data_IF_333082674723
#
_entry.id   IF_333082674723
#
_cell.length_a   1.000
_cell.length_b   1.000
_cell.length_c   1.000
_cell.angle_alpha   90.00
_cell.angle_beta   90.00
_cell.angle_gamma   90.00
#
_symmetry.space_group_name_H-M   'P 1'
#
loop_
_entity.id
_entity.type
_entity.pdbx_description
1 polymer ?
#
# COMPACT_ATOMS: atom_id res chain seq x y z
N UNK A 1 23.58 17.71 0.19
CA UNK A 1 22.32 18.72 -0.09
C UNK A 1 20.81 19.36 0.85
N UNK A 2 20.71 20.37 1.41
CA UNK A 2 19.54 20.61 1.97
C UNK A 2 18.21 20.36 1.08
N UNK A 3 17.31 19.52 1.43
CA UNK A 3 16.40 19.08 0.65
C UNK A 3 15.41 20.48 0.69
N UNK A 4 15.76 21.60 1.39
CA UNK A 4 14.59 22.88 1.65
C UNK A 4 13.09 22.49 2.09
N UNK A 5 13.19 21.02 2.74
CA UNK A 5 11.60 21.16 3.04
C UNK A 5 11.57 21.86 4.80
N UNK A 6 10.80 22.65 4.77
CA UNK A 6 10.02 23.75 5.87
C UNK A 6 8.77 23.49 6.36
N UNK A 7 8.16 22.70 6.06
CA UNK A 7 6.87 22.20 6.78
C UNK A 7 6.56 20.88 6.50
N UNK A 8 5.97 19.83 6.71
CA UNK A 8 5.24 18.71 6.71
C UNK A 8 3.91 18.26 7.14
N UNK A 9 3.16 17.90 6.92
CA UNK A 9 1.53 17.17 7.13
C UNK A 9 1.72 16.05 7.19
N UNK A 10 1.67 15.09 8.11
CA UNK A 10 1.75 13.65 7.81
C UNK A 10 0.50 13.39 8.51
N UNK A 11 -0.02 12.50 7.43
CA UNK A 11 -1.62 11.37 8.05
C UNK A 11 -1.68 10.00 7.89
N UNK A 12 -1.62 9.29 8.98
CA UNK A 12 -1.92 7.49 8.96
C UNK A 12 -2.70 6.83 7.90
N UNK A 13 -1.75 6.36 6.98
CA UNK A 13 -2.37 4.49 6.45
C UNK A 13 -3.37 4.20 7.31
N UNK A 14 -4.58 4.21 7.46
CA UNK A 14 -5.37 3.17 8.64
C UNK A 14 -6.51 2.12 8.01
N UNK A 15 -6.97 0.88 8.20
CA UNK A 15 -7.76 0.19 7.77
C UNK A 15 -7.96 0.07 9.56
N UNK A 16 -9.23 0.40 9.92
CA UNK A 16 -9.91 -0.34 11.21
C UNK A 16 -8.89 0.07 12.19
N UNK A 17 -8.59 -0.59 13.09
CA UNK A 17 -7.75 -0.67 14.05
C UNK A 17 -5.80 -0.78 13.99
N UNK A 18 -5.75 -0.98 12.25
CA UNK A 18 -4.60 -1.55 11.92
C UNK A 18 -4.23 0.29 10.93
N UNK A 19 -3.07 0.09 11.27
CA UNK A 19 -2.15 0.84 11.00
C UNK A 19 -1.14 0.71 9.67
N UNK A 20 -1.14 0.56 8.52
CA UNK A 20 -0.17 0.40 7.23
C UNK A 20 0.42 1.06 7.11
N UNK A 21 0.72 2.29 7.26
CA UNK A 21 1.50 2.95 7.14
C UNK A 21 1.05 4.69 7.28
N UNK A 22 2.04 5.62 6.70
CA UNK A 22 1.74 6.57 6.58
C UNK A 22 1.85 7.53 5.32
N UNK A 23 0.98 8.91 5.16
CA UNK A 23 1.49 9.23 4.28
C UNK A 23 1.59 10.65 4.52
N UNK A 24 3.00 11.58 3.64
CA UNK A 24 3.55 12.57 3.95
C UNK A 24 3.24 13.56 2.54
N UNK A 25 3.02 15.15 3.11
CA UNK A 25 3.27 15.95 2.25
C UNK A 25 4.31 16.93 2.60
N UNK A 26 5.37 17.68 2.01
CA UNK A 26 6.36 17.89 2.17
C UNK A 26 6.06 19.49 1.37
N UNK A 27 6.25 20.62 1.93
CA UNK A 27 6.72 22.02 1.57
C UNK A 27 7.71 23.12 1.91
N UNK A 28 8.34 23.39 0.98
CA UNK A 28 9.52 23.99 0.74
C UNK A 28 9.40 25.80 1.11
N UNK A 29 8.32 26.08 1.39
CA UNK A 29 7.83 27.06 2.05
C UNK A 29 7.12 27.03 3.39
N UNK A 30 7.19 27.68 4.79
CA UNK A 30 6.67 27.56 5.51
C UNK A 30 5.14 27.31 5.61
N UNK A 31 4.79 26.45 6.23
CA UNK A 31 2.94 26.69 6.05
C UNK A 31 2.13 26.01 7.15
N UNK A 32 1.43 26.92 7.42
CA UNK A 32 -0.09 26.00 8.55
C UNK A 32 -0.97 25.48 7.65
N UNK A 33 -0.99 23.37 7.83
CA UNK A 33 -2.00 23.02 6.89
C UNK A 33 -3.52 23.26 8.27
N UNK A 34 -4.65 24.16 7.24
CA UNK A 34 -5.75 24.39 7.94
C UNK A 34 -6.59 22.92 8.02
N UNK A 35 -7.16 23.20 8.83
CA UNK A 35 -7.71 21.23 9.76
C UNK A 35 -8.80 21.39 8.45
N UNK A 36 -9.17 21.75 7.11
CA UNK A 36 -9.82 21.64 5.42
C UNK A 36 -8.85 20.82 5.11
N UNK A 37 -6.96 21.20 5.28
CA UNK A 37 -6.64 20.19 4.16
C UNK A 37 -5.92 19.30 4.91
N UNK A 38 -5.84 19.30 6.29
CA UNK A 38 -5.47 17.65 7.31
C UNK A 38 -6.81 16.71 6.60
N UNK A 39 -7.85 16.70 7.32
CA UNK A 39 -9.39 16.24 6.40
C UNK A 39 -9.47 16.05 5.13
N UNK A 40 -9.14 17.05 4.01
CA UNK A 40 -9.05 16.00 2.80
C UNK A 40 -7.28 15.20 2.95
N UNK A 41 -6.68 15.55 3.10
CA UNK A 41 -5.41 14.64 3.32
C UNK A 41 -5.72 12.96 3.42
N UNK A 42 -6.76 13.31 5.26
CA UNK A 42 -6.65 11.89 5.55
C UNK A 42 -7.40 11.10 4.77
N UNK A 43 -8.73 11.91 4.18
CA UNK A 43 -9.61 11.39 3.35
C UNK A 43 -8.98 10.50 1.98
N UNK A 44 -8.11 10.88 1.55
CA UNK A 44 -7.50 10.23 0.67
C UNK A 44 -6.33 9.66 1.21
N UNK A 45 -5.50 9.48 2.32
CA UNK A 45 -5.00 8.25 3.25
C UNK A 45 -5.79 7.13 3.27
N UNK A 46 -7.46 7.52 3.73
CA UNK A 46 -8.41 6.38 4.25
C UNK A 46 -8.33 5.64 2.15
N UNK A 47 -8.49 6.31 1.34
CA UNK A 47 -8.82 5.46 0.43
C UNK A 47 -7.36 4.79 -0.10
N UNK A 48 -6.69 5.60 0.12
CA UNK A 48 -4.91 4.76 0.05
C UNK A 48 -5.01 3.53 0.55
N UNK A 49 -5.27 3.51 2.19
CA UNK A 49 -4.87 2.06 3.18
C UNK A 49 -5.80 1.23 2.24
N UNK A 50 -7.11 1.57 1.53
CA UNK A 50 -8.10 0.17 1.24
C UNK A 50 -7.79 -0.08 0.63
N UNK A 51 -6.71 0.48 -1.00
CA UNK A 51 -6.27 0.76 -2.25
C UNK A 51 -5.17 -0.33 -1.84
N UNK A 52 -4.07 -0.37 -0.96
CA UNK A 52 -3.19 -0.72 -0.51
C UNK A 52 -3.23 -2.39 0.06
N UNK A 53 -4.03 -2.55 0.97
CA UNK A 53 -4.76 -3.56 1.14
C UNK A 53 -5.33 -4.54 0.50
N UNK A 54 -5.84 -4.21 -0.78
CA UNK A 54 -6.44 -4.99 -1.78
C UNK A 54 -5.31 -5.49 -2.63
N UNK A 55 -4.44 -4.54 -3.03
CA UNK A 55 -3.76 -5.05 -3.92
C UNK A 55 -2.30 -6.44 -3.05
N UNK A 56 -2.34 -5.86 -1.76
CA UNK A 56 -2.03 -6.87 -1.24
C UNK A 56 -2.45 -8.33 -1.08
N UNK A 57 -3.85 -8.43 -0.50
CA UNK A 57 -4.75 -9.42 -1.11
C UNK A 57 -5.10 -9.93 -2.04
N UNK A 58 -4.83 -9.30 -3.26
CA UNK A 58 -4.47 -9.94 -4.90
C UNK A 58 -3.21 -10.22 -5.25
N UNK A 59 -2.18 -9.62 -4.47
CA UNK A 59 -0.81 -10.59 -4.32
C UNK A 59 -0.76 -11.61 -4.05
N UNK A 60 -1.25 -12.09 -2.68
CA UNK A 60 -1.20 -13.10 -1.88
C UNK A 60 -2.32 -14.21 -2.73
N UNK A 61 -3.01 -13.58 -3.35
CA UNK A 61 -3.86 -15.12 -3.95
C UNK A 61 -3.36 -15.27 -5.41
N UNK A 62 -3.01 -14.34 -5.88
CA UNK A 62 -1.53 -14.18 -7.03
C UNK A 62 -0.61 -15.69 -7.00
N UNK A 63 0.07 -15.21 -5.68
CA UNK A 63 0.95 -16.24 -5.60
C UNK A 63 0.55 -17.65 -4.95
N UNK A 64 -0.50 -17.65 -4.07
CA UNK A 64 -1.05 -18.86 -4.02
C UNK A 64 -1.69 -19.65 -4.91
N UNK A 65 -2.21 -18.91 -6.41
CA UNK A 65 -2.58 -19.85 -7.88
C UNK A 65 -1.08 -19.77 -8.86
N UNK A 66 -0.67 -19.36 -8.72
CA UNK A 66 1.26 -19.62 -9.31
C UNK A 66 1.45 -21.04 -8.60
N UNK A 67 1.24 -21.05 -7.36
CA UNK A 67 2.24 -22.22 -6.73
C UNK A 67 1.19 -23.44 -7.33
N UNK A 68 -0.13 -23.51 -7.22
CA UNK A 68 -0.76 -24.56 -7.37
C UNK A 68 -0.34 -24.66 -9.04
N UNK A 69 -0.63 -23.96 -10.23
CA UNK A 69 0.25 -24.25 -11.14
C UNK A 69 1.39 -25.13 -11.45
N UNK A 70 1.83 -24.45 -10.55
CA UNK A 70 3.68 -25.37 -10.81
C UNK A 70 3.35 -26.91 -10.11
N UNK A 71 3.04 -26.74 -9.40
CA UNK A 71 2.70 -28.38 -8.78
C UNK A 71 1.94 -28.86 -9.47
N UNK A 72 1.28 -28.61 -9.98
CA UNK A 72 0.07 -29.77 -11.37
C UNK A 72 1.00 -29.76 -12.26
N UNK A 73 1.63 -29.13 -12.91
CA UNK A 73 2.63 -29.11 -13.79
C UNK A 73 3.64 -29.80 -13.93
N UNK A 74 3.99 -30.07 -12.06
CA UNK A 74 4.96 -31.00 -11.62
C UNK A 74 4.54 -32.27 -11.79
N UNK A 75 3.12 -32.55 -11.36
CA UNK A 75 3.12 -34.09 -11.41
C UNK A 75 2.33 -34.52 -12.35
N UNK A 76 1.74 -33.53 -13.66
CA UNK A 76 1.79 -33.50 -15.13
C UNK A 76 2.75 -34.27 -15.61
N UNK A 77 4.48 -33.60 -15.31
CA UNK A 77 5.70 -34.18 -16.10
C UNK A 77 5.80 -35.65 -15.46
N UNK A 78 5.83 -36.22 -13.98
CA UNK A 78 5.81 -37.04 -13.37
C UNK A 78 4.99 -38.44 -14.15
N UNK A 79 3.22 -38.37 -14.49
CA UNK A 79 3.05 -38.68 -14.66
C UNK A 79 2.98 -39.56 -16.27
N UNK A 80 4.04 -38.13 -17.13
CA UNK A 80 3.86 -38.60 -18.44
C UNK A 80 5.27 -39.38 -18.67
N UNK A 81 6.20 -39.64 -17.84
CA UNK A 81 7.60 -40.29 -17.87
C UNK A 81 7.19 -42.15 -17.18
N UNK A 82 6.33 -41.96 -16.71
CA UNK A 82 5.47 -43.62 -16.05
C UNK A 82 4.83 -44.50 -17.28
#
# INVERSE_FOLDING_TARGET
>A
AQEGIRSVLVVPLKLQERSLGVMRVYSSQPRQFSSVGITFLSSVADLVALAVERAELHAVLQAQYNDLKLDLAEWHRFLALG
#
